data_IF_790234091857
#
_entry.id   IF_790234091857
#
_cell.length_a   1.000
_cell.length_b   1.000
_cell.length_c   1.000
_cell.angle_alpha   90.00
_cell.angle_beta   90.00
_cell.angle_gamma   90.00
#
_symmetry.space_group_name_H-M   'P 1'
#
loop_
_entity.id
_entity.type
_entity.pdbx_description
1 polymer ?
#
# COMPACT_ATOMS: atom_id res chain seq x y z
N UNK A 1 -16.81 -4.90 3.46
CA UNK A 1 -15.09 -5.31 2.80
C UNK A 1 -16.01 -5.76 1.53
N UNK A 2 -17.19 -5.75 0.73
CA UNK A 2 -17.06 -6.04 -0.80
C UNK A 2 -16.99 -5.36 -1.47
N UNK A 3 -16.40 -3.73 -0.92
CA UNK A 3 -15.36 -2.72 -1.84
C UNK A 3 -14.55 -2.76 -1.59
N UNK A 4 -13.67 -3.56 -0.78
CA UNK A 4 -12.11 -3.65 -0.80
C UNK A 4 -11.68 -5.08 -1.70
N UNK A 5 -13.03 -6.26 -1.23
CA UNK A 5 -12.26 -7.51 -2.35
C UNK A 5 -12.60 -6.88 -3.54
N UNK A 6 -13.24 -6.02 -4.05
CA UNK A 6 -13.38 -5.59 -5.49
C UNK A 6 -12.21 -5.20 -6.17
N UNK A 7 -11.51 -3.94 -5.13
CA UNK A 7 -10.38 -3.17 -5.54
C UNK A 7 -9.16 -4.23 -5.60
N UNK A 8 -9.04 -5.33 -4.31
CA UNK A 8 -7.98 -6.47 -4.45
C UNK A 8 -8.29 -7.56 -5.91
N UNK A 9 -9.67 -7.65 -6.11
CA UNK A 9 -9.88 -8.84 -7.31
C UNK A 9 -9.83 -7.96 -8.78
N UNK A 10 -10.04 -6.83 -8.79
CA UNK A 10 -9.81 -5.80 -9.62
C UNK A 10 -11.17 -5.10 -10.33
N UNK A 11 -10.70 -4.14 -10.50
CA UNK A 11 -11.95 -3.42 -11.50
C UNK A 11 -11.48 -2.87 -12.81
N UNK A 12 -12.30 -3.16 -13.56
CA UNK A 12 -12.06 -2.69 -15.31
C UNK A 12 -11.42 -1.07 -15.40
N UNK A 13 -10.35 -0.80 -15.50
CA UNK A 13 -10.34 0.44 -15.74
C UNK A 13 -10.05 0.83 -17.09
N UNK A 14 -10.41 1.96 -17.89
CA UNK A 14 -10.85 2.33 -19.41
C UNK A 14 -9.56 2.15 -19.69
N UNK A 15 -9.21 1.60 -20.72
CA UNK A 15 -7.89 1.51 -21.63
C UNK A 15 -6.97 0.37 -21.22
N UNK A 16 -7.30 -0.28 -19.80
CA UNK A 16 -6.02 -0.99 -18.99
C UNK A 16 -6.91 -2.65 -18.66
N UNK A 17 -7.91 -2.86 -18.65
CA UNK A 17 -8.58 -3.65 -18.38
C UNK A 17 -8.89 -3.96 -17.00
N UNK A 18 -8.93 -4.72 -16.38
CA UNK A 18 -9.41 -5.52 -14.64
C UNK A 18 -7.82 -5.14 -14.08
N UNK A 19 -7.79 -4.40 -13.27
CA UNK A 19 -6.54 -4.18 -12.54
C UNK A 19 -6.69 -4.04 -11.36
N UNK A 20 -5.67 -4.60 -10.14
CA UNK A 20 -6.17 -4.99 -8.87
C UNK A 20 -5.35 -3.63 -7.99
N UNK A 21 -5.86 -3.06 -7.77
CA UNK A 21 -5.35 -1.68 -6.78
C UNK A 21 -5.57 -1.40 -5.36
N UNK A 22 -5.47 -2.01 -4.83
CA UNK A 22 -4.80 -2.97 -3.64
C UNK A 22 -3.99 -3.89 -3.04
N UNK A 23 -3.46 -4.23 -1.84
CA UNK A 23 -3.11 -5.05 -1.32
C UNK A 23 -4.08 -5.92 -0.49
N UNK A 24 -3.91 -7.45 -0.63
CA UNK A 24 -5.18 -8.14 0.39
C UNK A 24 -5.47 -7.37 1.52
N UNK A 25 -6.74 -7.22 1.41
CA UNK A 25 -7.37 -6.43 2.40
C UNK A 25 -7.65 -7.34 4.19
N UNK A 26 -7.26 -8.28 3.86
CA UNK A 26 -7.70 -9.30 5.34
C UNK A 26 -5.96 -9.05 5.73
N UNK A 27 -6.15 -8.26 6.20
CA UNK A 27 -4.17 -8.26 6.98
C UNK A 27 -4.06 -7.52 8.16
N UNK A 28 -3.61 -8.40 9.13
CA UNK A 28 -2.98 -7.61 10.52
C UNK A 28 -1.67 -7.03 10.34
N UNK A 29 -0.89 -6.76 9.35
CA UNK A 29 0.08 -6.24 9.65
C UNK A 29 0.19 -4.96 9.03
N UNK A 30 0.98 -3.83 9.62
CA UNK A 30 0.97 -2.80 9.31
C UNK A 30 2.51 -2.49 8.12
N UNK A 31 3.09 -3.65 8.07
CA UNK A 31 4.40 -3.84 7.39
C UNK A 31 4.23 -3.03 5.98
N UNK A 32 4.92 -2.26 5.24
CA UNK A 32 5.48 -1.89 3.66
C UNK A 32 6.47 -2.32 3.33
N UNK A 33 6.59 -2.75 2.07
CA UNK A 33 7.48 -3.63 1.13
C UNK A 33 8.49 -1.88 1.03
N UNK A 34 9.87 -2.00 1.08
CA UNK A 34 10.88 -0.65 0.28
C UNK A 34 10.57 -0.04 -0.54
N UNK A 35 9.78 -0.93 -1.46
CA UNK A 35 9.56 -0.07 -2.95
C UNK A 35 8.29 0.52 -3.14
N UNK A 36 7.72 -0.02 -2.24
CA UNK A 36 6.17 0.83 -2.00
C UNK A 36 6.07 2.36 -1.51
N UNK A 37 7.46 2.32 -0.29
CA UNK A 37 7.27 2.84 0.47
C UNK A 37 8.36 4.35 0.02
N UNK A 38 9.35 3.98 -1.33
CA UNK A 38 9.74 4.46 -2.02
C UNK A 38 8.79 5.24 -2.97
N UNK A 39 7.69 4.39 -3.93
CA UNK A 39 6.97 5.36 -4.46
C UNK A 39 5.98 6.02 -4.05
N UNK A 40 6.20 6.00 -2.65
CA UNK A 40 4.81 6.55 -1.83
C UNK A 40 5.54 8.20 -1.58
N UNK A 41 6.62 8.18 -1.18
CA UNK A 41 8.01 9.15 -0.80
C UNK A 41 8.15 10.50 -2.50
N UNK A 42 8.94 9.71 -3.61
CA UNK A 42 8.56 10.02 -4.48
C UNK A 42 7.19 11.06 -5.01
N UNK A 43 6.22 10.01 -4.81
CA UNK A 43 4.72 11.22 -4.88
C UNK A 43 4.40 11.98 -3.75
N UNK A 44 4.88 11.95 -2.60
CA UNK A 44 5.14 13.25 -1.99
C UNK A 44 5.80 14.55 -2.19
N UNK A 45 6.96 13.91 -2.48
CA UNK A 45 7.46 14.87 -3.05
C UNK A 45 7.47 15.79 -4.47
N UNK A 46 6.80 15.03 -5.27
CA UNK A 46 5.98 16.20 -6.30
C UNK A 46 4.66 16.78 -6.39
N UNK A 47 3.93 16.18 -5.28
CA UNK A 47 2.85 17.04 -5.08
C UNK A 47 2.30 17.93 -3.55
N UNK A 48 3.48 17.15 -2.80
CA UNK A 48 3.48 18.32 -1.08
C UNK A 48 5.23 18.07 -0.66
N UNK A 49 5.92 18.42 -1.60
CA UNK A 49 7.74 18.46 -0.92
C UNK A 49 7.42 18.89 0.66
N UNK A 50 6.67 19.56 1.20
CA UNK A 50 7.01 20.30 2.95
C UNK A 50 6.26 19.35 3.52
N UNK A 51 5.58 18.25 3.33
CA UNK A 51 5.14 17.12 3.77
C UNK A 51 5.84 16.28 3.78
N UNK A 52 7.17 15.90 3.05
CA UNK A 52 8.13 14.55 2.97
C UNK A 52 8.49 14.26 4.13
N UNK A 53 8.93 13.70 5.17
CA UNK A 53 9.53 12.96 6.26
C UNK A 53 10.40 13.36 5.66
N UNK A 54 12.06 13.67 6.44
CA UNK A 54 13.32 13.70 6.53
C UNK A 54 13.75 12.21 6.00
N UNK A 55 13.49 11.20 7.06
CA UNK A 55 13.70 10.16 6.94
C UNK A 55 12.86 9.12 6.54
N UNK A 56 12.55 7.71 5.99
CA UNK A 56 11.59 6.80 5.64
C UNK A 56 10.96 6.44 6.88
N UNK A 57 9.22 6.41 7.54
CA UNK A 57 8.64 6.23 8.32
C UNK A 57 8.98 4.35 8.66
N UNK A 58 9.40 3.93 9.60
CA UNK A 58 9.38 2.66 9.47
C UNK A 58 8.40 1.88 10.50
N UNK A 59 7.82 0.90 9.59
CA UNK A 59 6.25 0.28 10.38
C UNK A 59 7.04 -0.83 10.57
N UNK A 60 7.13 -1.65 11.71
CA UNK A 60 7.22 -2.94 11.74
C UNK A 60 6.47 -3.56 12.54
N UNK A 61 5.70 -5.01 12.18
CA UNK A 61 5.09 -5.72 13.05
C UNK A 61 5.01 -5.96 14.51
N UNK A 62 3.81 -6.29 15.33
CA UNK A 62 4.29 -6.71 16.26
C UNK A 62 4.23 -8.31 16.32
N UNK A 63 4.83 -8.84 17.24
CA UNK A 63 5.19 -10.21 17.77
C UNK A 63 4.04 -11.09 17.50
N UNK A 64 3.64 -12.05 16.74
CA UNK A 64 3.02 -12.70 16.48
C UNK A 64 2.33 -12.48 15.11
N UNK A 65 2.30 -11.65 14.78
CA UNK A 65 1.53 -11.35 12.91
C UNK A 65 2.88 -12.19 12.37
N UNK A 66 2.02 -13.05 11.79
CA UNK A 66 2.57 -13.69 9.89
C UNK A 66 3.67 -12.98 9.21
N UNK A 67 4.64 -12.40 9.15
CA UNK A 67 5.80 -12.07 8.29
C UNK A 67 5.29 -11.65 6.52
N UNK A 68 4.96 -12.70 6.42
CA UNK A 68 4.41 -12.43 4.33
C UNK A 68 3.25 -11.49 4.75
N UNK A 69 2.96 -11.01 5.53
CA UNK A 69 1.73 -9.69 5.50
C UNK A 69 2.20 -8.47 5.03
N UNK A 70 1.75 -7.92 4.57
CA UNK A 70 1.35 -6.69 4.23
C UNK A 70 0.48 -5.57 4.60
N UNK A 71 0.83 -4.61 4.85
CA UNK A 71 -0.46 -3.43 4.69
C UNK A 71 -1.34 -3.58 4.11
N UNK A 72 -2.19 -2.92 3.97
CA UNK A 72 -3.40 -2.41 3.05
C UNK A 72 -3.20 -1.18 1.94
N UNK A 73 -2.22 -1.19 0.89
CA UNK A 73 -1.82 -0.26 0.02
C UNK A 73 -2.21 -0.32 -1.16
N UNK A 74 -1.94 1.11 -1.99
CA UNK A 74 -2.29 0.63 -3.63
C UNK A 74 -0.74 0.00 -4.27
#
# INVERSE_FOLDING_TARGET
>A
MMAAQKLYEGIDLPGKGPVGLITYMRTDSIRIAPEAQDAARKWILANYPDSLPKTPNLFKNRKGIQDAHEAIRP
#
